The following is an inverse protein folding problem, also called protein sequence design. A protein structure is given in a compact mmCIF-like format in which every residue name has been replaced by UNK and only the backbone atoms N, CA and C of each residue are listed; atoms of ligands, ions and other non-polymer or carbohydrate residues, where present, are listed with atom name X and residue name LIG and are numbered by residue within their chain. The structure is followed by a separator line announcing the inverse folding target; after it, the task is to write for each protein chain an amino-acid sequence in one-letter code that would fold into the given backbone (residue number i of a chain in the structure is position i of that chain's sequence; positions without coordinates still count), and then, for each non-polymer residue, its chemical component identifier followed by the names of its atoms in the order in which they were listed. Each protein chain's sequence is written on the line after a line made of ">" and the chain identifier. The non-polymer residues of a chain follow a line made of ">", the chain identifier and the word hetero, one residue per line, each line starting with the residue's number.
data_IF_025756450124
#
_entry.id   IF_025756450124
#
_cell.length_a   1.000
_cell.length_b   1.000
_cell.length_c   1.000
_cell.angle_alpha   90.00
_cell.angle_beta   90.00
_cell.angle_gamma   90.00
#
_symmetry.space_group_name_H-M   'P 1'
#
loop_
_entity.id
_entity.type
_entity.pdbx_description
1 polymer ?
#
# COMPACT_ATOMS: atom_id res chain seq x y z
N UNK A 1 2.73 -6.18 15.53
CA UNK A 1 3.98 -6.31 14.58
C UNK A 1 4.60 -4.53 14.38
N UNK A 2 3.68 -3.91 14.34
CA UNK A 2 4.09 -2.09 15.00
C UNK A 2 4.19 -1.86 16.11
N UNK A 3 3.86 -2.56 17.17
CA UNK A 3 4.21 -2.10 18.63
C UNK A 3 5.78 -3.11 18.97
N UNK A 4 5.88 -3.94 18.52
CA UNK A 4 7.20 -4.32 18.75
C UNK A 4 8.52 -3.70 18.52
N UNK A 5 7.77 -2.92 17.04
CA UNK A 5 9.04 -2.36 16.78
C UNK A 5 9.45 -1.00 16.70
N UNK A 6 8.21 -0.26 17.10
CA UNK A 6 8.11 1.28 18.31
C UNK A 6 8.25 0.80 19.40
N UNK A 7 8.01 0.15 20.29
CA UNK A 7 9.63 -0.40 21.73
C UNK A 7 10.71 -0.52 21.05
N UNK A 8 11.24 -0.99 20.50
CA UNK A 8 12.90 -1.08 20.29
C UNK A 8 13.10 -0.10 19.61
N UNK A 9 12.50 0.76 19.06
CA UNK A 9 12.88 1.97 18.61
C UNK A 9 13.28 2.75 19.90
N UNK A 10 11.67 3.25 20.16
CA UNK A 10 12.03 3.97 21.80
C UNK A 10 13.14 3.29 22.78
N UNK A 11 13.75 2.40 22.96
CA UNK A 11 14.84 1.59 23.99
C UNK A 11 16.07 2.18 23.21
N UNK A 12 16.22 2.39 21.78
CA UNK A 12 17.18 2.87 21.15
C UNK A 12 17.89 3.85 20.87
N UNK A 13 16.34 4.66 20.96
CA UNK A 13 16.75 6.50 20.39
C UNK A 13 17.08 7.09 21.65
N UNK A 14 16.69 6.85 23.13
CA UNK A 14 17.17 7.56 24.16
C UNK A 14 18.62 7.42 24.80
N UNK A 15 19.33 8.16 24.93
CA UNK A 15 20.49 8.10 25.57
C UNK A 15 20.09 8.60 27.08
N UNK A 16 21.09 7.67 27.73
CA UNK A 16 21.27 7.77 29.08
C UNK A 16 21.03 8.54 30.03
N UNK A 17 20.81 10.02 29.48
CA UNK A 17 20.93 11.78 29.87
C UNK A 17 19.36 12.00 29.67
N UNK A 18 18.68 11.10 29.19
CA UNK A 18 16.95 11.64 28.39
C UNK A 18 17.39 12.31 27.47
N UNK A 19 18.50 13.02 26.53
CA UNK A 19 18.40 13.05 25.12
C UNK A 19 18.04 12.13 23.88
N UNK A 20 17.61 12.89 22.92
CA UNK A 20 17.36 12.21 21.48
C UNK A 20 18.60 12.07 20.55
N UNK A 21 19.27 10.89 20.61
CA UNK A 21 20.32 10.46 19.37
C UNK A 21 20.01 11.50 18.31
N UNK A 22 21.21 12.45 17.67
CA UNK A 22 21.12 13.27 16.92
C UNK A 22 20.12 12.09 15.21
N UNK A 23 20.44 10.88 15.14
CA UNK A 23 19.57 10.27 13.98
C UNK A 23 18.73 9.49 14.34
N UNK A 24 18.03 9.88 14.58
CA UNK A 24 16.35 9.34 15.43
C UNK A 24 15.35 9.66 14.65
N UNK A 25 15.36 10.88 14.15
CA UNK A 25 14.44 11.70 12.92
C UNK A 25 14.75 10.68 11.93
N UNK A 26 15.89 10.42 11.48
CA UNK A 26 16.23 9.64 10.37
C UNK A 26 15.78 7.81 10.48
N UNK A 27 16.13 7.93 11.76
CA UNK A 27 15.27 5.73 12.16
C UNK A 27 14.39 6.15 12.01
N UNK A 28 13.86 7.07 12.23
CA UNK A 28 11.92 7.27 12.58
C UNK A 28 11.32 7.31 11.17
N UNK A 29 11.98 7.61 10.00
CA UNK A 29 11.64 8.12 8.76
C UNK A 29 11.77 7.21 8.04
N UNK A 30 13.01 6.23 8.31
CA UNK A 30 13.54 5.12 7.37
C UNK A 30 12.10 3.87 8.07
N UNK A 31 11.66 3.61 9.28
CA UNK A 31 10.45 2.80 9.57
C UNK A 31 9.20 2.97 9.13
N UNK A 32 9.01 4.27 9.07
CA UNK A 32 7.22 4.90 8.48
C UNK A 32 7.53 4.49 6.96
N UNK A 33 8.85 4.60 6.14
CA UNK A 33 8.92 4.19 4.61
C UNK A 33 8.96 2.69 4.56
N UNK A 34 9.65 2.10 5.61
CA UNK A 34 9.68 0.45 5.42
C UNK A 34 8.69 0.11 5.26
N UNK A 35 7.38 0.36 6.02
CA UNK A 35 5.90 -0.13 5.98
C UNK A 35 5.49 -0.24 4.41
N UNK A 36 5.13 0.80 3.92
CA UNK A 36 4.21 0.63 2.75
C UNK A 36 5.53 -0.08 1.40
N UNK A 37 6.98 0.25 1.61
CA UNK A 37 7.98 0.19 0.87
C UNK A 37 8.24 -1.89 0.52
N UNK A 38 7.59 -2.08 1.73
CA UNK A 38 7.68 -3.90 1.83
C UNK A 38 6.71 -4.70 1.62
N UNK A 39 5.48 -3.38 1.43
CA UNK A 39 4.43 -3.92 0.79
C UNK A 39 4.33 -3.88 -0.88
N UNK A 40 4.60 -2.52 -1.11
CA UNK A 40 5.06 -2.68 -2.53
C UNK A 40 6.18 -3.49 -3.35
N UNK A 41 6.95 -3.95 -2.51
CA UNK A 41 8.28 -4.96 -2.94
C UNK A 41 7.43 -5.95 -2.96
N UNK A 42 6.73 -6.55 -1.84
CA UNK A 42 5.66 -7.63 -1.36
C UNK A 42 5.01 -8.25 -2.60
N UNK A 43 4.37 -7.30 -2.98
CA UNK A 43 2.89 -6.90 -4.62
C UNK A 43 4.07 -7.43 -5.73
N UNK A 44 4.99 -6.80 -5.83
CA UNK A 44 5.63 -7.55 -7.04
C UNK A 44 6.13 -8.60 -7.59
N UNK A 45 7.12 -9.13 -5.91
CA UNK A 45 7.56 -10.39 -5.86
C UNK A 45 6.59 -11.63 -5.77
N UNK A 46 5.04 -11.14 -5.09
CA UNK A 46 3.91 -12.18 -5.19
C UNK A 46 3.48 -12.12 -6.64
N UNK A 47 3.80 -11.23 -7.83
CA UNK A 47 3.20 -11.62 -8.68
C UNK A 47 3.31 -12.96 -9.56
N UNK A 48 4.33 -13.58 -9.40
CA UNK A 48 4.50 -14.93 -9.74
C UNK A 48 4.26 -15.75 -8.59
N UNK A 49 3.11 -15.83 -7.30
CA UNK A 49 3.16 -16.65 -6.51
C UNK A 49 1.55 -17.22 -7.05
N UNK A 50 1.41 -18.21 -6.35
CA UNK A 50 -0.11 -18.87 -6.54
C UNK A 50 -1.10 -17.85 -6.39
N UNK A 51 -0.96 -17.20 -4.99
CA UNK A 51 -1.99 -15.79 -5.11
C UNK A 51 -1.84 -14.32 -4.66
N UNK A 52 -1.41 -14.17 -6.04
CA UNK A 52 -0.79 -12.30 -6.04
C UNK A 52 -1.52 -11.80 -5.19
N UNK A 53 -1.04 -10.97 -4.44
CA UNK A 53 -1.57 -9.77 -3.57
C UNK A 53 -2.79 -8.90 -4.27
N UNK A 54 -2.42 -8.79 -5.35
CA UNK A 54 -3.33 -8.09 -6.57
C UNK A 54 -4.70 -9.40 -6.00
N UNK A 55 -4.87 -9.81 -6.00
CA UNK A 55 -6.09 -11.04 -6.50
C UNK A 55 -6.46 -10.99 -4.95
N UNK A 56 -5.52 -11.40 -4.01
CA UNK A 56 -6.69 -10.75 -2.68
C UNK A 56 -7.17 -9.60 -2.13
N UNK A 57 -6.05 -8.33 -2.85
CA UNK A 57 -6.75 -6.70 -2.97
C UNK A 57 -8.13 -6.46 -3.90
N UNK A 58 -7.99 -7.38 -4.91
CA UNK A 58 -9.17 -7.09 -6.32
C UNK A 58 -9.60 -7.69 -6.79
N UNK A 59 -9.28 -8.34 -7.07
CA UNK A 59 -9.84 -10.23 -7.41
C UNK A 59 -9.91 -11.03 -6.44
N UNK A 60 -10.40 -10.73 -5.02
CA UNK A 60 -11.21 -11.65 -4.28
C UNK A 60 -12.13 -12.68 -4.52
N UNK A 61 -11.96 -14.11 -5.10
CA UNK A 61 -13.00 -14.93 -5.09
C UNK A 61 -14.46 -15.12 -4.44
N UNK A 62 -14.35 -14.14 -3.01
CA UNK A 62 -15.41 -13.78 -2.41
C UNK A 62 -16.49 -12.72 -3.00
N UNK A 63 -15.51 -11.75 -3.73
CA UNK A 63 -16.25 -10.37 -4.69
C UNK A 63 -16.69 -10.90 -6.07
N UNK A 64 -15.84 -11.46 -6.59
CA UNK A 64 -15.26 -11.56 -7.79
C UNK A 64 -15.38 -12.98 -8.44
N UNK A 65 -16.79 -13.67 -9.60
CA UNK A 65 -16.43 -14.68 -9.98
C UNK A 65 -15.13 -14.84 -11.07
N UNK A 66 -13.80 -15.60 -10.36
CA UNK A 66 -12.86 -15.63 -11.06
C UNK A 66 -12.71 -16.07 -12.78
N UNK A 67 -13.64 -17.35 -11.85
CA UNK A 67 -13.43 -18.40 -12.97
C UNK A 67 -14.30 -18.16 -14.37
N UNK A 68 -15.81 -17.39 -14.09
CA UNK A 68 -16.15 -17.20 -15.15
C UNK A 68 -15.78 -15.90 -15.81
N UNK A 69 -14.61 -15.18 -15.04
CA UNK A 69 -13.97 -13.82 -15.82
C UNK A 69 -12.93 -14.54 -16.79
N UNK A 70 -12.18 -15.27 -15.90
CA UNK A 70 -11.27 -16.41 -17.07
C UNK A 70 -11.81 -16.74 -18.21
N UNK A 71 -12.81 -17.86 -17.97
CA UNK A 71 -13.09 -18.56 -18.72
C UNK A 71 -13.81 -17.77 -20.16
N UNK A 72 -14.82 -16.84 -19.58
CA UNK A 72 -15.07 -15.64 -20.66
C UNK A 72 -14.29 -15.28 -21.65
N UNK A 73 -13.05 -14.73 -21.07
CA UNK A 73 -12.27 -14.01 -21.56
C UNK A 73 -11.70 -15.18 -22.45
N UNK A 74 -11.32 -16.40 -22.10
CA UNK A 74 -10.93 -17.34 -22.72
C UNK A 74 -11.55 -17.73 -24.22
N UNK A 75 -12.76 -17.60 -24.06
CA UNK A 75 -13.82 -17.85 -25.13
C UNK A 75 -13.70 -16.95 -26.43
N UNK A 76 -13.61 -15.48 -25.77
CA UNK A 76 -13.76 -14.03 -26.45
C UNK A 76 -12.23 -14.15 -26.78
N UNK A 77 -10.85 -14.81 -26.74
CA UNK A 77 -9.86 -14.05 -27.06
C UNK A 77 -9.22 -13.30 -26.71
N UNK A 78 -9.54 -12.34 -25.20
CA UNK A 78 -9.03 -11.74 -24.83
C UNK A 78 -8.28 -12.28 -23.21
N UNK A 79 -8.04 -13.02 -23.32
CA UNK A 79 -7.39 -13.78 -22.22
C UNK A 79 -5.98 -13.52 -21.77
N UNK A 80 -5.29 -12.88 -22.64
CA UNK A 80 -3.64 -12.41 -22.76
C UNK A 80 -4.06 -10.62 -22.52
N UNK A 81 -4.65 -10.39 -22.97
CA UNK A 81 -5.13 -9.07 -22.50
C UNK A 81 -5.49 -9.08 -20.92
N UNK A 82 -6.46 -9.72 -20.04
CA UNK A 82 -6.35 -10.15 -19.09
C UNK A 82 -5.46 -10.26 -18.49
N UNK A 83 -4.53 -10.74 -19.09
CA UNK A 83 -2.86 -11.21 -18.21
C UNK A 83 -2.51 -9.64 -18.06
N UNK A 84 -2.33 -9.29 -19.23
CA UNK A 84 -1.46 -7.60 -19.50
C UNK A 84 -1.94 -7.20 -18.20
N UNK A 85 -3.58 -6.56 -18.45
CA UNK A 85 -4.16 -6.17 -17.50
C UNK A 85 -3.75 -6.27 -15.91
N UNK A 86 -3.75 -7.55 -15.56
CA UNK A 86 -3.52 -7.73 -14.00
C UNK A 86 -1.79 -7.40 -13.94
N UNK A 87 -1.28 -7.82 -14.39
CA UNK A 87 0.16 -6.90 -14.94
C UNK A 87 0.40 -5.50 -14.05
N UNK A 88 -0.43 -5.08 -15.20
CA UNK A 88 -0.53 -3.69 -15.38
C UNK A 88 -0.96 -2.56 -13.58
N UNK A 89 -2.29 -3.36 -13.20
CA UNK A 89 -2.53 -3.16 -12.30
C UNK A 89 -1.57 -3.43 -10.52
N UNK A 90 -1.00 -5.12 -11.14
CA UNK A 90 0.18 -5.05 -9.75
C UNK A 90 1.06 -3.70 -9.70
N UNK A 91 1.41 -3.06 -11.15
CA UNK A 91 3.15 -2.25 -11.14
C UNK A 91 2.57 -0.85 -10.75
N UNK A 92 1.00 -0.34 -11.11
CA UNK A 92 0.35 0.66 -11.11
C UNK A 92 0.27 0.65 -9.34
N UNK A 93 -0.15 -0.09 -8.57
CA UNK A 93 -0.26 -0.52 -7.09
C UNK A 93 1.05 -0.36 -6.26
N UNK A 94 1.91 -1.31 -7.43
CA UNK A 94 3.57 -1.28 -6.33
C UNK A 94 3.94 0.44 -6.51
N UNK A 95 3.79 0.91 -7.64
CA UNK A 95 4.15 2.41 -7.75
C UNK A 95 3.94 3.14 -6.77
N UNK A 96 2.48 2.99 -6.23
CA UNK A 96 1.69 4.06 -5.72
C UNK A 96 2.68 3.96 -4.20
N UNK A 97 2.90 2.66 -4.02
CA UNK A 97 2.81 2.18 -2.41
C UNK A 97 4.23 2.47 -2.42
N UNK A 98 5.45 2.67 -3.38
CA UNK A 98 6.50 3.28 -3.49
C UNK A 98 6.55 5.07 -3.25
N UNK A 99 5.72 5.49 -4.06
CA UNK A 99 5.31 6.90 -4.02
C UNK A 99 5.08 6.87 -2.49
N UNK A 100 3.99 6.29 -1.96
CA UNK A 100 3.69 6.73 -0.24
C UNK A 100 5.08 6.52 0.20
N UNK A 101 6.03 5.51 0.22
CA UNK A 101 7.16 5.53 1.08
C UNK A 101 8.38 6.45 1.10
N UNK A 102 7.96 6.82 -0.20
CA UNK A 102 9.53 8.51 -0.21
C UNK A 102 8.11 9.37 0.45
N UNK A 103 7.45 9.99 0.00
CA UNK A 103 6.34 10.58 0.93
C UNK A 103 6.49 10.59 2.50
N UNK A 104 6.20 9.71 2.90
CA UNK A 104 6.01 8.96 3.89
C UNK A 104 7.52 9.40 5.12
N UNK A 105 8.36 8.97 3.87
CA UNK A 105 10.12 9.44 4.87
C UNK A 105 10.25 10.75 4.92
N UNK A 106 9.59 11.85 3.54
CA UNK A 106 10.03 12.97 3.87
C UNK A 106 9.33 13.58 4.93
N UNK A 107 8.07 13.53 4.79
CA UNK A 107 7.03 13.75 5.74
C UNK A 107 7.37 13.50 7.60
N UNK A 108 7.88 12.47 7.22
CA UNK A 108 8.66 11.92 8.69
C UNK A 108 9.67 13.18 8.75
N UNK A 109 10.54 13.19 8.08
CA UNK A 109 11.70 13.89 8.29
C UNK A 109 11.46 15.78 8.41
N UNK A 110 10.74 15.89 7.89
CA UNK A 110 10.37 17.81 7.87
C UNK A 110 9.71 17.93 9.31
N UNK A 111 8.34 17.11 9.63
CA UNK A 111 7.57 17.35 11.22
C UNK A 111 8.88 16.79 12.55
N UNK A 112 9.52 15.83 12.38
CA UNK A 112 10.54 15.79 13.46
C UNK A 112 11.73 16.70 13.48
N UNK A 113 12.57 17.79 12.72
CA UNK A 113 13.01 18.59 11.93
C UNK A 113 13.34 19.51 12.96
N UNK A 114 14.57 20.10 13.89
CA UNK A 114 14.78 20.40 14.98
C UNK A 114 13.88 19.72 16.94
N UNK A 115 13.85 18.36 16.77
CA UNK A 115 13.17 17.96 17.89
C UNK A 115 14.57 17.38 18.98
N UNK A 116 14.75 18.69 19.71
CA UNK A 116 16.00 17.70 20.55
C UNK A 116 15.74 17.47 21.89
N UNK A 117 14.64 17.12 22.57
CA UNK A 117 14.30 16.89 23.92
C UNK A 117 12.77 15.83 23.48
N UNK A 118 13.05 15.10 24.03
CA UNK A 118 11.87 13.76 24.81
C UNK A 118 10.82 14.63 24.38
N UNK A 119 9.98 15.84 24.75
CA UNK A 119 8.59 16.37 24.53
C UNK A 119 8.40 16.73 22.94
N UNK A 120 9.52 17.88 22.49
CA UNK A 120 9.35 17.99 21.72
C UNK A 120 9.15 16.86 20.30
N UNK A 121 10.04 15.66 20.83
CA UNK A 121 10.11 14.53 19.64
C UNK A 121 8.68 13.53 19.73
N UNK A 122 8.35 13.81 20.94
CA UNK A 122 6.70 13.08 21.16
C UNK A 122 5.67 13.91 20.80
N UNK A 123 5.70 14.98 20.59
CA UNK A 123 5.06 16.01 19.60
C UNK A 123 4.92 15.74 17.70
N UNK A 124 6.24 15.65 17.89
CA UNK A 124 6.80 15.45 16.13
C UNK A 124 5.95 14.67 15.62
N UNK A 125 6.30 12.99 16.38
CA UNK A 125 6.24 11.76 15.99
C UNK A 125 4.26 11.99 15.61
N UNK A 126 3.75 12.62 16.89
CA UNK A 126 2.46 12.34 17.28
C UNK A 126 1.89 12.56 15.84
N UNK A 127 2.24 14.16 15.16
CA UNK A 127 2.27 15.45 14.03
C UNK A 127 2.28 14.03 13.29
N UNK A 128 3.69 13.50 12.26
CA UNK A 128 3.99 13.04 11.66
C UNK A 128 2.31 11.53 11.75
N UNK A 129 2.09 10.96 12.86
CA UNK A 129 0.79 9.75 12.40
C UNK A 129 -0.07 10.87 11.95
N UNK A 130 -0.62 11.53 12.48
CA UNK A 130 -1.91 12.38 12.60
C UNK A 130 -1.88 12.90 11.08
N UNK A 131 -1.40 13.50 10.70
CA UNK A 131 -1.16 14.13 9.37
C UNK A 131 -0.54 13.04 8.08
N UNK A 132 0.10 12.07 8.58
CA UNK A 132 0.47 10.64 7.99
C UNK A 132 -1.00 10.60 7.48
N UNK A 133 -1.41 9.85 8.37
CA UNK A 133 -2.83 9.11 8.00
C UNK A 133 -3.26 10.21 6.76
N UNK A 134 -4.00 11.59 7.14
CA UNK A 134 -4.50 12.04 5.90
C UNK A 134 -3.85 11.95 4.85
N UNK A 135 -2.78 13.04 4.83
CA UNK A 135 -2.05 13.24 3.84
C UNK A 135 -1.31 12.02 2.66
N UNK A 136 -0.95 10.65 3.23
CA UNK A 136 -1.18 9.46 2.69
C UNK A 136 -1.78 8.19 3.03
N UNK A 137 -2.81 8.73 3.96
CA UNK A 137 -3.54 7.57 3.61
C UNK A 137 -5.06 7.95 2.61
N UNK A 138 -5.76 9.44 2.82
CA UNK A 138 -6.75 9.37 1.81
C UNK A 138 -5.84 9.10 0.08
N UNK A 139 -5.00 9.84 -0.55
CA UNK A 139 -4.61 8.89 -1.62
C UNK A 139 -4.60 8.09 -1.95
N UNK A 140 -3.71 7.00 -1.43
CA UNK A 140 -4.23 5.36 -0.92
C UNK A 140 -5.33 4.97 -1.41
N UNK A 141 -6.25 5.48 -0.33
CA UNK A 141 -7.80 4.85 -0.75
C UNK A 141 -7.88 5.39 -2.15
N UNK A 142 -7.87 6.55 -2.70
CA UNK A 142 -8.41 7.49 -3.63
C UNK A 142 -8.20 6.55 -5.12
N UNK A 143 -6.23 5.88 -5.30
CA UNK A 143 -6.09 5.16 -5.89
C UNK A 143 -6.55 3.97 -6.32
N UNK A 144 -6.75 3.51 -4.78
CA UNK A 144 -7.64 2.20 -4.34
C UNK A 144 -8.73 2.41 -5.11
N UNK A 145 -9.66 3.19 -4.70
CA UNK A 145 -10.63 2.73 -5.28
C UNK A 145 -11.08 3.08 -6.89
N UNK A 146 -10.13 4.28 -7.41
CA UNK A 146 -9.97 4.40 -8.44
C UNK A 146 -9.23 3.11 -9.64
N UNK A 147 -8.98 1.95 -9.12
CA UNK A 147 -8.14 1.14 -9.39
C UNK A 147 -9.11 -0.08 -9.48
N UNK A 148 -10.12 0.10 -8.79
CA UNK A 148 -11.44 -0.97 -8.80
C UNK A 148 -12.56 -0.59 -9.75
N UNK A 149 -12.82 0.31 -10.28
CA UNK A 149 -13.20 1.21 -10.86
C UNK A 149 -12.86 0.67 -12.34
N UNK A 150 -11.32 1.53 -12.63
CA UNK A 150 -10.65 0.71 -14.03
C UNK A 150 -10.64 -1.01 -13.61
N UNK A 151 -10.38 -1.78 -12.88
CA UNK A 151 -10.76 -3.40 -12.66
C UNK A 151 -12.07 -3.69 -13.42
N UNK A 152 -12.97 -3.00 -12.51
CA UNK A 152 -14.65 -3.40 -13.43
C UNK A 152 -14.78 -3.21 -14.60
N UNK A 153 -14.04 -1.72 -14.98
CA UNK A 153 -14.48 -1.43 -16.37
C UNK A 153 -13.75 -2.08 -17.47
N UNK A 154 -12.26 -2.22 -17.00
CA UNK A 154 -11.67 -3.66 -18.08
C UNK A 154 -12.25 -4.87 -17.93
N UNK A 155 -12.73 -5.83 -17.06
CA UNK A 155 -13.10 -7.06 -16.85
C UNK A 155 -14.34 -6.90 -17.69
N UNK A 156 -15.75 -5.84 -17.57
CA UNK A 156 -16.56 -5.72 -18.33
C UNK A 156 -16.37 -4.93 -19.80
N UNK A 157 -15.19 -4.56 -20.48
CA UNK A 157 -14.69 -4.62 -21.39
C UNK A 157 -14.43 -5.57 -22.11
N UNK A 158 -13.39 -6.59 -21.54
CA UNK A 158 -12.42 -7.78 -22.64
C UNK A 158 -13.45 -9.03 -22.11
N UNK A 159 -14.22 -9.20 -21.21
CA UNK A 159 -15.38 -10.21 -21.15
C UNK A 159 -16.66 -9.69 -21.80
N UNK A 160 -17.05 -8.24 -21.88
CA UNK A 160 -18.59 -8.66 -22.33
C UNK A 160 -19.60 -8.74 -21.04
N UNK A 161 -19.05 -9.02 -19.91
CA UNK A 161 -19.83 -9.14 -18.91
C UNK A 161 -20.25 -7.72 -17.76
N UNK A 162 -21.94 -7.66 -17.88
CA UNK A 162 -22.63 -6.89 -16.88
C UNK A 162 -21.84 -7.25 -15.19
N UNK A 163 -21.67 -5.94 -14.48
CA UNK A 163 -20.92 -5.88 -12.94
C UNK A 163 -22.17 -7.07 -12.41
N UNK A 164 -23.22 -7.20 -12.40
CA UNK A 164 -23.61 -8.26 -11.94
C UNK A 164 -23.48 -10.00 -11.99
N UNK A 165 -23.10 -9.71 -13.16
CA UNK A 165 -23.19 -11.30 -14.20
C UNK A 165 -21.74 -11.62 -13.26
N UNK A 166 -20.52 -11.32 -13.01
CA UNK A 166 -19.55 -11.51 -12.46
C UNK A 166 -19.22 -10.81 -11.29
N UNK A 167 -19.33 -10.22 -10.53
CA UNK A 167 -19.49 -10.10 -9.22
C UNK A 167 -20.31 -11.68 -8.64
N UNK A 168 -20.06 -11.70 -7.33
CA UNK A 168 -20.21 -12.38 -6.43
C UNK A 168 -21.59 -11.80 -5.79
N UNK A 169 -23.06 -12.89 -5.89
CA UNK A 169 -24.00 -12.55 -5.52
C UNK A 169 -24.10 -12.89 -3.75
N UNK A 170 -24.54 -11.87 -3.12
CA UNK A 170 -24.11 -12.41 -1.40
C UNK A 170 -25.26 -12.90 -1.01
#
# INVERSE_FOLDING_TARGET
>A
MSVLLTGFITIHVWNEDGSVKDNADLLFAIKEAAVPLMLGAAMLYSHKTKNPLIDVFFLNPDIFDIKRIEDTAKEKGTFEDYLAFRLKLTWLFASSFLLSSVMNFFLAMHLLDGANDKESYNIGVSKVMGIGYLVIGIPLMVIMIGCLFYLIRTISRLTGLTREEFMMPK
#
